data_IF_254349440669
#
_entry.id   IF_254349440669
#
_cell.length_a   1.000
_cell.length_b   1.000
_cell.length_c   1.000
_cell.angle_alpha   90.00
_cell.angle_beta   90.00
_cell.angle_gamma   90.00
#
_symmetry.space_group_name_H-M   'P 1'
#
loop_
_entity.id
_entity.type
_entity.pdbx_description
1 polymer ?
#
# COMPACT_ATOMS: atom_id res chain seq x y z
N UNK A 1 -6.45 15.57 0.05
CA UNK A 1 -6.62 14.12 -0.95
C UNK A 1 -8.46 14.29 -1.48
N UNK A 2 -9.00 14.16 -1.10
CA UNK A 2 -10.41 13.50 -1.42
C UNK A 2 -10.86 15.11 -2.39
N UNK A 3 -10.41 16.01 -2.05
CA UNK A 3 -10.30 17.64 -3.19
C UNK A 3 -9.79 17.38 -4.46
N UNK A 4 -8.60 16.67 -4.15
CA UNK A 4 -7.16 16.56 -5.17
C UNK A 4 -7.61 15.40 -6.26
N UNK A 5 -8.64 14.39 -5.32
CA UNK A 5 -8.70 13.33 -6.52
C UNK A 5 -10.24 13.28 -6.57
N UNK A 6 -11.12 14.85 -6.57
CA UNK A 6 -12.25 15.40 -7.42
C UNK A 6 -11.99 15.09 -9.05
N UNK A 7 -11.55 15.25 -9.53
CA UNK A 7 -10.96 15.78 -11.02
C UNK A 7 -10.50 14.31 -11.51
N UNK A 8 -10.39 13.46 -10.74
CA UNK A 8 -9.58 11.91 -11.75
C UNK A 8 -10.57 11.48 -11.71
N UNK A 9 -10.46 10.89 -12.96
CA UNK A 9 -11.62 9.89 -14.19
C UNK A 9 -11.35 8.34 -13.19
N UNK A 10 -12.15 8.17 -12.13
CA UNK A 10 -11.47 7.46 -11.85
C UNK A 10 -12.87 6.38 -11.99
N UNK A 11 -12.73 4.90 -12.24
CA UNK A 11 -13.93 3.89 -12.83
C UNK A 11 -14.45 2.74 -11.59
N UNK A 12 -13.16 2.81 -10.73
CA UNK A 12 -13.60 1.96 -9.67
C UNK A 12 -12.75 2.51 -8.56
N UNK A 13 -13.59 2.25 -7.27
CA UNK A 13 -12.52 2.48 -5.78
C UNK A 13 -12.45 0.90 -4.92
N UNK A 14 -11.58 0.33 -4.80
CA UNK A 14 -11.17 -0.63 -3.72
C UNK A 14 -10.37 -0.04 -2.21
N UNK A 15 -10.56 -0.80 -1.34
CA UNK A 15 -10.24 -0.32 -0.05
C UNK A 15 -9.62 -1.73 1.08
N UNK A 16 -8.68 -1.34 1.46
CA UNK A 16 -8.74 -2.17 2.74
C UNK A 16 -9.84 -2.06 3.58
N UNK A 17 -10.33 -3.40 3.90
CA UNK A 17 -11.79 -3.44 4.92
C UNK A 17 -11.28 -2.55 6.33
N UNK A 18 -10.02 -2.25 6.71
CA UNK A 18 -10.15 -1.23 8.20
C UNK A 18 -10.49 -0.15 8.18
N UNK A 19 -11.32 0.47 9.01
CA UNK A 19 -11.90 2.00 9.27
C UNK A 19 -11.21 2.59 8.40
N UNK A 20 -9.81 2.87 8.85
CA UNK A 20 -8.90 4.00 8.60
C UNK A 20 -8.63 4.54 6.65
N UNK A 21 -8.70 2.98 6.24
CA UNK A 21 -8.80 3.23 4.72
C UNK A 21 -9.96 3.25 4.10
N UNK A 22 -11.05 2.92 4.56
CA UNK A 22 -12.27 2.93 3.90
C UNK A 22 -12.85 4.24 4.62
N UNK A 23 -12.51 4.84 5.34
CA UNK A 23 -12.98 6.09 5.44
C UNK A 23 -12.57 7.12 4.42
N UNK A 24 -11.12 6.85 4.03
CA UNK A 24 -10.65 7.63 3.47
C UNK A 24 -10.75 7.43 1.50
N UNK A 25 -11.39 6.34 1.31
CA UNK A 25 -12.18 5.78 0.17
C UNK A 25 -13.40 6.26 0.24
N UNK A 26 -14.12 5.94 1.28
CA UNK A 26 -15.37 6.74 1.33
C UNK A 26 -15.64 8.68 1.03
N UNK A 27 -14.53 9.14 1.15
CA UNK A 27 -14.29 10.47 1.11
C UNK A 27 -14.26 10.97 -0.42
N UNK A 28 -13.46 10.39 -0.55
CA UNK A 28 -13.11 10.44 -2.65
C UNK A 28 -14.43 9.80 -3.57
N UNK A 29 -14.91 8.78 -2.63
CA UNK A 29 -16.13 8.12 -3.82
C UNK A 29 -17.14 9.06 -3.74
N UNK A 30 -17.45 10.14 -2.60
CA UNK A 30 -18.48 11.05 -3.01
C UNK A 30 -18.34 11.97 -3.95
N UNK A 31 -17.00 12.01 -4.62
CA UNK A 31 -16.64 12.54 -5.72
C UNK A 31 -17.26 12.44 -7.03
N UNK A 32 -16.92 10.97 -7.02
CA UNK A 32 -17.25 10.30 -8.61
C UNK A 32 -18.40 9.75 -8.16
N UNK A 33 -19.44 9.68 -7.51
CA UNK A 33 -20.60 8.42 -7.63
C UNK A 33 -20.49 7.01 -7.52
N UNK A 34 -19.36 6.77 -7.24
CA UNK A 34 -18.51 5.20 -7.04
C UNK A 34 -19.05 4.48 -5.61
N UNK A 35 -18.63 3.24 -5.93
CA UNK A 35 -19.27 2.41 -4.37
C UNK A 35 -17.83 1.88 -4.06
N UNK A 36 -17.80 2.35 -2.55
CA UNK A 36 -15.99 1.39 -2.70
C UNK A 36 -16.16 0.20 -2.33
N UNK A 37 -16.06 -0.79 -2.78
CA UNK A 37 -15.25 -2.27 -2.82
C UNK A 37 -14.22 -2.57 -1.77
N UNK A 38 -14.76 -2.78 -0.12
CA UNK A 38 -13.77 -3.11 0.72
C UNK A 38 -13.22 -4.57 0.76
N UNK A 39 -11.96 -5.09 1.43
CA UNK A 39 -11.49 -6.43 1.03
C UNK A 39 -10.45 -6.54 1.95
N UNK A 40 -10.45 -7.88 2.78
CA UNK A 40 -9.04 -7.71 3.55
C UNK A 40 -7.69 -7.96 2.87
N UNK A 41 -7.88 -8.36 1.71
CA UNK A 41 -6.85 -8.66 0.24
C UNK A 41 -5.88 -7.49 0.73
N UNK A 42 -6.50 -6.18 0.77
CA UNK A 42 -5.80 -5.17 0.59
C UNK A 42 -5.39 -5.03 2.18
N UNK A 43 -5.20 -5.36 3.64
CA UNK A 43 -4.74 -5.36 4.80
C UNK A 43 -3.28 -4.95 4.63
N UNK A 44 -3.00 -4.25 5.35
CA UNK A 44 -1.26 -4.09 6.08
C UNK A 44 -0.85 -5.37 6.13
N UNK A 45 0.46 -5.78 6.67
CA UNK A 45 0.97 -6.53 7.01
C UNK A 45 1.00 -7.00 7.96
N UNK A 46 0.38 -8.23 8.56
CA UNK A 46 0.50 -8.84 10.03
C UNK A 46 1.77 -8.52 10.83
N UNK A 47 1.80 -7.81 11.42
CA UNK A 47 3.17 -7.62 12.25
C UNK A 47 2.58 -8.42 13.68
N UNK A 48 1.57 -9.36 13.77
CA UNK A 48 1.38 -10.64 15.16
C UNK A 48 2.04 -9.74 16.26
N UNK A 49 3.00 -10.71 16.88
CA UNK A 49 3.45 -10.46 18.52
C UNK A 49 3.87 -8.69 18.22
N UNK A 50 4.35 -7.85 17.36
CA UNK A 50 4.71 -6.37 17.27
C UNK A 50 4.31 -5.95 17.11
N UNK A 51 2.61 -6.04 17.34
CA UNK A 51 1.34 -4.99 16.94
C UNK A 51 0.87 -4.59 18.32
N UNK A 52 0.63 -2.98 18.30
CA UNK A 52 0.64 -2.66 19.48
C UNK A 52 1.64 -1.97 20.28
N UNK A 53 2.95 -2.52 20.40
CA UNK A 53 4.34 -2.06 20.25
C UNK A 53 5.20 -1.17 19.70
N UNK A 54 5.89 -0.29 20.39
CA UNK A 54 6.65 0.86 19.89
C UNK A 54 8.11 -0.08 19.59
N UNK A 55 8.68 0.77 18.53
CA UNK A 55 9.96 0.54 18.02
C UNK A 55 10.96 -0.12 19.04
N UNK A 56 11.20 0.88 19.82
CA UNK A 56 11.98 0.67 21.12
C UNK A 56 11.82 -0.69 22.32
N UNK A 57 10.49 -0.99 22.47
CA UNK A 57 9.78 -1.78 23.10
C UNK A 57 10.19 -3.50 21.75
N UNK A 58 9.73 -3.52 20.64
CA UNK A 58 9.95 -4.25 19.92
C UNK A 58 11.71 -4.81 20.01
N UNK A 59 12.68 -3.95 19.74
CA UNK A 59 13.84 -3.80 19.99
C UNK A 59 14.40 -4.51 21.00
N UNK A 60 13.93 -3.85 22.26
CA UNK A 60 14.59 -4.69 23.43
C UNK A 60 13.92 -6.21 23.68
N UNK A 61 12.73 -6.58 23.05
CA UNK A 61 12.15 -7.66 23.69
C UNK A 61 13.10 -8.68 21.67
N UNK A 62 13.08 -8.08 20.78
CA UNK A 62 13.56 -8.95 19.74
C UNK A 62 14.65 -8.41 18.59
N UNK A 63 15.88 -7.77 19.77
CA UNK A 63 16.53 -7.21 19.11
C UNK A 63 17.43 -7.47 17.52
N UNK A 64 17.25 -8.70 16.97
CA UNK A 64 18.42 -9.45 16.34
C UNK A 64 17.12 -9.65 15.03
N UNK A 65 15.79 -9.81 15.42
CA UNK A 65 15.17 -10.05 14.33
C UNK A 65 14.46 -8.05 13.77
N UNK A 66 14.33 -7.49 14.92
CA UNK A 66 14.13 -5.69 14.49
C UNK A 66 15.64 -5.33 13.90
N UNK A 67 16.54 -5.66 14.19
CA UNK A 67 17.98 -5.52 12.97
C UNK A 67 17.58 -6.11 11.99
N UNK A 68 17.48 -7.21 11.44
CA UNK A 68 17.03 -7.67 10.44
C UNK A 68 16.05 -6.90 9.49
N UNK A 69 14.84 -6.53 10.30
CA UNK A 69 13.87 -5.95 9.82
C UNK A 69 13.93 -5.01 9.06
N UNK A 70 15.07 -3.53 9.86
CA UNK A 70 15.63 -2.72 9.46
C UNK A 70 16.42 -2.68 8.30
N UNK A 71 17.12 -3.94 8.48
CA UNK A 71 18.54 -3.92 6.98
C UNK A 71 17.62 -4.55 6.08
N UNK A 72 17.07 -5.06 5.94
CA UNK A 72 15.95 -5.81 4.38
C UNK A 72 15.51 -7.12 5.05
N UNK A 73 13.92 -6.91 4.72
CA UNK A 73 12.95 -8.41 5.71
C UNK A 73 12.51 -9.51 4.38
N UNK A 74 13.23 -9.52 3.32
CA UNK A 74 12.93 -10.34 1.92
C UNK A 74 12.43 -11.93 2.90
N UNK A 75 13.17 -12.29 3.88
CA UNK A 75 12.92 -13.69 4.42
C UNK A 75 12.89 -14.04 5.78
N UNK A 76 11.78 -12.68 6.63
CA UNK A 76 11.45 -13.04 7.59
C UNK A 76 9.81 -12.82 8.06
N UNK A 77 9.84 -13.57 9.16
CA UNK A 77 8.09 -14.04 9.77
C UNK A 77 8.59 -13.24 11.08
N UNK A 78 7.69 -12.21 11.10
CA UNK A 78 7.27 -11.76 13.06
C UNK A 78 6.29 -12.72 13.47
N UNK A 79 7.07 -13.10 14.65
CA UNK A 79 6.02 -14.46 15.32
C UNK A 79 4.18 -14.08 15.29
N UNK A 80 3.78 -15.01 14.85
CA UNK A 80 2.90 -14.71 14.76
C UNK A 80 1.72 -13.86 14.04
N UNK A 81 2.42 -13.18 13.28
CA UNK A 81 1.93 -12.68 12.00
C UNK A 81 2.66 -13.04 10.39
N UNK A 82 2.63 -12.26 9.40
CA UNK A 82 2.54 -13.02 8.30
C UNK A 82 3.78 -12.59 8.00
N UNK A 83 4.85 -13.99 7.07
CA UNK A 83 5.87 -13.92 6.59
C UNK A 83 6.26 -12.46 5.32
N UNK A 84 7.35 -12.22 5.10
CA UNK A 84 7.33 -10.75 4.38
C UNK A 84 7.15 -11.42 2.83
N UNK A 85 7.53 -12.62 2.77
CA UNK A 85 7.02 -12.98 1.09
C UNK A 85 5.56 -13.47 1.23
N UNK A 86 4.82 -14.24 1.85
CA UNK A 86 3.58 -14.39 2.22
C UNK A 86 2.77 -12.78 2.00
N UNK A 87 3.22 -11.88 2.68
CA UNK A 87 2.65 -10.64 1.88
C UNK A 87 2.75 -10.48 1.09
N UNK A 88 3.72 -10.54 0.02
CA UNK A 88 4.45 -9.99 -1.19
C UNK A 88 3.60 -10.82 -2.30
N UNK A 89 3.38 -11.92 -2.09
CA UNK A 89 2.65 -12.93 -2.98
C UNK A 89 1.21 -12.67 -2.62
N UNK A 90 0.61 -11.91 -1.65
CA UNK A 90 -0.69 -11.90 -1.29
C UNK A 90 -1.23 -10.46 -2.05
N UNK A 91 -0.08 -9.87 -1.92
CA UNK A 91 0.30 -8.25 -2.37
C UNK A 91 -0.23 -7.99 -4.04
N UNK A 92 0.97 -8.83 -4.52
CA UNK A 92 1.01 -9.27 -6.03
C UNK A 92 -0.15 -9.82 -6.73
N UNK A 93 -0.96 -10.65 -6.07
CA UNK A 93 -2.32 -11.28 -6.69
C UNK A 93 -3.66 -10.81 -6.47
N UNK A 94 -3.67 -9.62 -5.63
CA UNK A 94 -4.28 -8.92 -5.62
C UNK A 94 -4.53 -7.30 -6.38
N UNK A 95 -3.66 -6.97 -6.63
CA UNK A 95 -3.39 -5.85 -7.65
C UNK A 95 -3.17 -6.42 -8.93
N UNK A 96 -2.58 -7.90 -9.11
CA UNK A 96 -2.88 -8.60 -10.73
C UNK A 96 -5.09 -8.75 -10.71
N UNK A 97 -5.58 -9.23 -9.70
CA UNK A 97 -6.84 -9.35 -9.97
C UNK A 97 -7.40 -7.76 -10.02
N UNK A 98 -6.75 -7.03 -10.06
CA UNK A 98 -7.29 -5.63 -10.14
C UNK A 98 -7.02 -5.49 -11.38
N UNK A 99 -6.00 -5.30 -11.89
CA UNK A 99 -5.48 -5.01 -13.09
C UNK A 99 -6.28 -5.86 -14.06
N UNK A 100 -6.41 -6.89 -13.69
CA UNK A 100 -7.00 -7.95 -14.73
C UNK A 100 -8.41 -7.83 -14.92
N UNK A 101 -9.51 -6.68 -14.04
CA UNK A 101 -10.55 -6.77 -13.83
C UNK A 101 -10.86 -5.50 -14.71
N UNK A 102 -9.85 -4.62 -15.02
CA UNK A 102 -10.11 -3.13 -15.29
C UNK A 102 -9.06 -2.79 -15.96
N UNK A 103 -9.54 -3.33 -17.25
CA UNK A 103 -8.90 -3.19 -18.50
C UNK A 103 -9.42 -1.54 -19.17
N UNK A 104 -8.34 -0.75 -19.61
CA UNK A 104 -7.73 0.57 -19.78
C UNK A 104 -8.93 1.22 -19.01
N UNK A 105 -9.06 1.17 -17.46
CA UNK A 105 -9.79 2.17 -16.76
C UNK A 105 -9.01 2.31 -15.62
N UNK A 106 -9.34 3.43 -14.55
CA UNK A 106 -8.36 4.13 -13.61
C UNK A 106 -9.03 3.65 -12.56
N UNK A 107 -8.58 2.98 -11.52
CA UNK A 107 -8.51 2.39 -10.29
C UNK A 107 -8.12 3.74 -9.18
N UNK A 108 -8.50 3.75 -8.23
CA UNK A 108 -7.77 3.80 -6.99
C UNK A 108 -8.30 2.89 -5.85
N UNK A 109 -7.37 2.45 -5.11
CA UNK A 109 -6.87 1.52 -4.24
C UNK A 109 -6.52 2.25 -2.87
N UNK A 110 -7.09 2.45 -1.81
CA UNK A 110 -6.44 3.03 -0.85
C UNK A 110 -6.48 1.93 0.18
N UNK A 111 -4.94 2.15 0.70
CA UNK A 111 -4.71 0.75 1.46
C UNK A 111 -3.51 1.63 2.28
N UNK A 112 -2.48 0.38 2.54
CA UNK A 112 -2.01 0.84 3.64
C UNK A 112 -0.29 0.84 3.47
N UNK A 113 0.72 1.83 4.05
CA UNK A 113 2.32 1.55 3.25
C UNK A 113 3.06 0.56 3.13
N UNK A 114 2.74 -0.64 4.10
CA UNK A 114 3.28 -1.73 3.34
C UNK A 114 3.18 -2.76 1.88
N UNK A 115 1.80 -2.30 1.71
CA UNK A 115 0.99 -2.76 0.64
C UNK A 115 1.55 -2.63 -0.27
N UNK A 116 1.98 -0.69 -0.05
CA UNK A 116 2.00 0.36 -1.11
C UNK A 116 3.43 0.04 -1.89
N UNK A 117 4.43 -0.28 -0.48
CA UNK A 117 5.77 -0.64 -1.13
C UNK A 117 5.85 -1.58 -2.40
N UNK A 118 5.63 -2.70 -1.61
CA UNK A 118 5.02 -4.07 -2.40
C UNK A 118 4.90 -3.69 -3.66
N UNK A 119 3.66 -2.84 -4.27
CA UNK A 119 2.86 -2.27 -5.07
C UNK A 119 4.13 -1.99 -6.44
N UNK A 120 4.61 -1.12 -6.02
CA UNK A 120 5.93 -0.02 -6.25
C UNK A 120 7.04 -1.04 -6.70
N UNK A 121 8.15 -1.87 -5.71
CA UNK A 121 8.76 -2.35 -6.16
C UNK A 121 8.09 -3.49 -6.74
N UNK A 122 7.11 -4.34 -6.96
CA UNK A 122 7.20 -5.06 -7.99
C UNK A 122 6.80 -4.51 -9.37
N UNK A 123 6.19 -3.15 -9.66
CA UNK A 123 6.54 -2.61 -10.53
C UNK A 123 7.69 -1.96 -11.24
N UNK A 124 8.48 -1.55 -10.48
CA UNK A 124 10.08 -1.34 -10.13
C UNK A 124 10.96 -2.81 -10.44
N UNK A 125 10.33 -3.68 -10.46
CA UNK A 125 11.68 -4.95 -10.52
C UNK A 125 12.38 -5.00 -9.42
N UNK A 126 12.19 -4.33 -8.36
CA UNK A 126 12.97 -4.77 -7.11
C UNK A 126 12.61 -5.74 -6.07
N UNK A 127 13.64 -6.13 -5.60
CA UNK A 127 14.14 -7.41 -4.10
C UNK A 127 13.51 -6.79 -3.25
N UNK A 128 12.75 -7.89 -2.37
CA UNK A 128 11.88 -7.46 -1.20
C UNK A 128 13.17 -6.51 0.00
N UNK A 129 14.35 -6.84 -0.20
CA UNK A 129 15.32 -6.44 1.08
C UNK A 129 15.11 -4.62 0.31
N UNK A 130 15.10 -4.41 -0.86
CA UNK A 130 15.18 -2.58 -1.21
C UNK A 130 13.51 -2.46 -0.36
N UNK A 131 12.84 -2.85 0.67
CA UNK A 131 11.52 -2.35 1.49
C UNK A 131 11.54 -0.92 1.75
N UNK A 132 12.82 -0.52 2.03
CA UNK A 132 12.85 0.69 2.94
C UNK A 132 13.26 1.49 2.13
N UNK A 133 13.90 1.28 0.84
CA UNK A 133 14.06 2.03 -0.46
C UNK A 133 12.95 3.13 -1.10
N UNK A 134 11.48 2.26 -0.74
CA UNK A 134 10.57 3.11 -1.28
C UNK A 134 9.68 4.42 0.12
N UNK A 135 9.82 5.61 0.35
CA UNK A 135 9.31 6.55 1.22
C UNK A 135 7.78 6.07 1.01
N UNK A 136 7.44 6.02 2.01
CA UNK A 136 5.53 6.38 2.12
C UNK A 136 5.23 7.14 3.39
N UNK A 137 4.75 8.47 2.69
CA UNK A 137 4.30 9.45 3.60
C UNK A 137 2.64 9.14 3.84
N UNK A 138 1.83 9.72 5.34
CA UNK A 138 1.13 9.97 5.24
C UNK A 138 -0.13 10.12 4.34
N UNK A 139 -1.10 10.07 3.40
CA UNK A 139 -1.98 10.41 2.58
C UNK A 139 -1.35 10.37 1.53
N UNK A 140 -0.07 9.95 0.94
CA UNK A 140 0.79 10.13 -0.12
C UNK A 140 -0.19 9.54 -1.84
N UNK A 141 -0.05 10.05 -2.57
CA UNK A 141 -0.91 9.67 -3.47
C UNK A 141 0.37 8.80 -4.50
N UNK A 142 -0.03 7.74 -5.14
CA UNK A 142 1.11 7.76 -5.99
C UNK A 142 0.42 6.52 -6.96
N UNK A 143 0.79 6.66 -8.41
CA UNK A 143 0.11 6.31 -9.85
C UNK A 143 1.36 5.34 -10.23
N UNK A 144 0.21 4.14 -10.64
CA UNK A 144 1.46 3.11 -11.26
C UNK A 144 0.48 2.20 -12.57
N UNK A 145 0.89 2.35 -14.09
CA UNK A 145 0.55 2.54 -15.04
C UNK A 145 1.05 0.91 -15.60
N UNK A 146 0.14 0.13 -15.68
CA UNK A 146 0.21 -1.58 -15.95
C UNK A 146 -0.14 -1.48 -17.71
N UNK A 147 0.36 -2.02 -18.54
CA UNK A 147 0.74 -2.20 -19.58
C UNK A 147 0.32 -3.74 -20.12
N UNK A 148 0.12 -4.05 -21.39
CA UNK A 148 0.32 -5.57 -21.41
C UNK A 148 1.66 -6.39 -20.87
N UNK A 149 2.30 -5.88 -21.45
CA UNK A 149 3.71 -6.42 -21.48
C UNK A 149 4.89 -5.34 -20.17
N UNK A 150 4.43 -4.48 -19.77
CA UNK A 150 5.05 -3.59 -19.04
C UNK A 150 4.34 -2.90 -17.84
N UNK A 151 4.66 -2.36 -16.98
CA UNK A 151 4.04 -1.57 -15.68
C UNK A 151 5.05 -0.43 -15.29
N UNK A 152 4.49 0.84 -15.04
CA UNK A 152 5.34 1.91 -15.12
C UNK A 152 4.92 2.44 -13.53
N UNK A 153 6.13 2.92 -12.81
CA UNK A 153 5.69 4.06 -11.32
C UNK A 153 5.31 5.26 -11.90
N UNK A 154 4.60 6.45 -12.40
CA UNK A 154 4.47 7.43 -12.82
C UNK A 154 4.66 8.66 -11.81
N UNK A 155 4.03 8.28 -10.47
CA UNK A 155 4.20 9.20 -9.24
C UNK A 155 4.74 8.73 -8.40
N UNK A 156 4.95 9.38 -7.58
CA UNK A 156 5.08 8.56 -6.37
C UNK A 156 5.70 9.12 -4.61
N UNK A 157 4.88 8.97 -4.21
CA UNK A 157 4.75 9.58 -2.75
C UNK A 157 4.43 10.93 -3.02
N UNK A 158 3.88 11.49 -3.75
CA UNK A 158 2.85 13.09 -3.72
C UNK A 158 1.77 13.28 -2.66
N UNK A 159 2.64 14.36 -1.77
CA UNK A 159 1.73 15.00 -0.86
C UNK A 159 1.99 16.63 -1.29
N UNK A 160 2.01 16.92 -2.24
CA UNK A 160 2.03 18.41 -2.36
C UNK A 160 0.83 19.09 -2.37
N UNK A 161 -0.16 18.08 -2.37
CA UNK A 161 -1.74 18.65 -1.84
C UNK A 161 -1.75 19.10 -0.30
N UNK A 162 -0.73 18.52 0.48
CA UNK A 162 -0.97 18.63 1.79
C UNK A 162 -0.67 19.50 2.18
N UNK A 163 -0.14 20.13 1.27
CA UNK A 163 0.88 21.98 1.78
C UNK A 163 -0.32 22.53 1.70
N UNK A 164 -0.55 23.09 3.07
CA UNK A 164 -1.47 24.42 3.36
C UNK A 164 -0.36 25.16 3.03
N UNK A 165 -1.09 26.70 1.86
CA UNK A 165 -0.50 27.68 1.75
C UNK A 165 -0.04 28.30 3.25
N UNK A 166 1.16 28.72 3.06
CA UNK A 166 1.41 29.31 4.62
C UNK A 166 0.88 30.83 4.16
#
# INVERSE_FOLDING_TARGET
>A
MARRMASEPLDAIYSSDLKRTCYTARKIAKYHNLRVKATDKLREISFGAWEGLTPDQIEAKWPKLYQRWRAGPANLKIPQGESVKGFAIRVSEVIDDIVAWHPDQTVLVATHGGLIRIAIMKVMGLDLDSWWETRQENGAINILEFHADSATAVLQNDTSYLASSD
#
